data_IF_994457143765
#
_entry.id   IF_994457143765
#
_cell.length_a   1.000
_cell.length_b   1.000
_cell.length_c   1.000
_cell.angle_alpha   90.00
_cell.angle_beta   90.00
_cell.angle_gamma   90.00
#
_symmetry.space_group_name_H-M   'P 1'
#
loop_
_entity.id
_entity.type
_entity.pdbx_description
1 polymer ?
#
# COMPACT_ATOMS: atom_id res chain seq x y z
N UNK A 1 1.90 -12.24 -8.40
CA UNK A 1 1.43 -13.21 -9.49
C UNK A 1 1.77 -12.16 -10.72
N UNK A 2 1.81 -11.41 -11.42
CA UNK A 2 2.30 -11.06 -12.40
C UNK A 2 3.31 -11.38 -13.29
N UNK A 3 4.70 -10.97 -11.95
CA UNK A 3 5.77 -11.40 -12.37
C UNK A 3 5.71 -13.01 -12.38
N UNK A 4 5.36 -14.14 -11.82
CA UNK A 4 5.32 -15.06 -12.01
C UNK A 4 4.57 -15.59 -13.64
N UNK A 5 3.74 -14.65 -14.00
CA UNK A 5 2.96 -14.43 -15.38
C UNK A 5 4.15 -14.31 -16.42
N UNK A 6 4.90 -13.91 -16.01
CA UNK A 6 6.21 -13.09 -16.62
C UNK A 6 7.03 -14.52 -17.15
N UNK A 7 7.72 -15.08 -16.31
CA UNK A 7 8.25 -16.18 -16.26
C UNK A 7 7.56 -17.68 -16.66
N UNK A 8 6.61 -17.91 -16.31
CA UNK A 8 5.91 -18.46 -17.54
C UNK A 8 5.78 -18.48 -19.05
N UNK A 9 6.10 -17.21 -19.27
CA UNK A 9 6.26 -16.78 -20.68
C UNK A 9 7.90 -16.71 -21.63
N UNK A 10 8.29 -17.01 -20.37
CA UNK A 10 9.84 -16.78 -20.59
C UNK A 10 10.45 -17.89 -21.62
N UNK A 11 11.21 -17.98 -22.93
CA UNK A 11 11.88 -18.45 -23.64
C UNK A 11 12.47 -19.93 -22.95
N UNK A 12 13.29 -19.49 -21.94
CA UNK A 12 13.73 -20.59 -20.54
C UNK A 12 13.11 -21.08 -19.96
N UNK A 13 11.90 -20.73 -19.79
CA UNK A 13 10.64 -22.03 -18.88
C UNK A 13 10.61 -23.16 -19.42
N UNK A 14 10.63 -24.12 -18.27
CA UNK A 14 10.72 -25.76 -18.29
C UNK A 14 9.34 -26.03 -18.81
N UNK A 15 9.18 -27.13 -19.44
CA UNK A 15 7.71 -27.55 -19.37
C UNK A 15 6.65 -27.52 -18.19
N UNK A 16 7.95 -28.30 -16.92
CA UNK A 16 7.22 -28.27 -15.65
C UNK A 16 7.04 -27.00 -15.13
N UNK A 17 7.37 -26.06 -15.30
CA UNK A 17 7.00 -24.72 -15.03
C UNK A 17 6.25 -23.88 -15.80
N UNK A 18 6.13 -24.32 -16.90
CA UNK A 18 4.49 -23.60 -17.83
C UNK A 18 3.15 -24.55 -17.24
N UNK A 19 3.49 -26.11 -17.00
CA UNK A 19 2.64 -27.00 -16.65
C UNK A 19 1.87 -26.46 -15.17
N UNK A 20 3.14 -25.80 -14.44
CA UNK A 20 2.47 -25.38 -12.97
C UNK A 20 1.74 -23.70 -12.88
N UNK A 21 2.24 -22.79 -14.11
CA UNK A 21 1.64 -22.11 -14.14
C UNK A 21 0.61 -21.23 -15.18
N UNK A 22 -0.28 -22.38 -15.65
CA UNK A 22 -0.98 -22.01 -16.98
C UNK A 22 -1.98 -20.99 -16.65
N UNK A 23 -2.65 -20.91 -15.35
CA UNK A 23 -3.62 -19.72 -15.10
C UNK A 23 -2.70 -18.86 -14.96
N UNK A 24 -1.23 -18.60 -14.59
CA UNK A 24 -0.78 -17.34 -13.96
C UNK A 24 -0.61 -16.12 -15.02
N UNK A 25 -0.27 -16.11 -16.62
CA UNK A 25 -0.06 -15.35 -17.71
C UNK A 25 -1.27 -14.33 -17.58
N UNK A 26 -2.90 -15.21 -17.45
CA UNK A 26 -3.84 -14.41 -16.93
C UNK A 26 -3.65 -13.06 -16.38
N UNK A 27 -3.26 -13.31 -15.63
CA UNK A 27 -2.50 -11.74 -14.50
C UNK A 27 -1.72 -10.84 -15.11
N UNK A 28 -1.32 -11.04 -16.32
CA UNK A 28 -0.13 -9.64 -16.99
C UNK A 28 -2.13 -9.32 -17.48
N UNK A 29 -2.97 -10.66 -18.59
CA UNK A 29 -4.10 -9.85 -19.56
C UNK A 29 -4.71 -11.53 -19.64
N UNK A 30 -6.11 -10.51 -19.69
CA UNK A 30 -7.21 -11.80 -20.16
C UNK A 30 -6.74 -12.49 -21.74
N UNK A 31 -5.72 -11.56 -22.96
CA UNK A 31 -5.64 -11.52 -23.68
C UNK A 31 -4.02 -12.87 -23.74
N UNK A 32 -4.11 -13.04 -22.55
CA UNK A 32 -2.81 -14.19 -22.71
C UNK A 32 -2.52 -15.51 -23.62
N UNK A 33 -3.68 -15.81 -23.88
CA UNK A 33 -3.72 -16.72 -24.42
C UNK A 33 -3.37 -16.87 -26.01
N UNK A 34 -4.07 -15.07 -26.40
CA UNK A 34 -3.25 -15.01 -28.12
C UNK A 34 -1.71 -14.72 -28.44
N UNK A 35 -1.92 -13.53 -29.23
CA UNK A 35 -0.80 -13.34 -29.92
C UNK A 35 -0.07 -12.27 -29.05
N UNK A 36 1.29 -11.95 -28.50
CA UNK A 36 2.08 -10.71 -27.46
C UNK A 36 1.21 -9.58 -27.93
N UNK A 37 1.06 -9.10 -29.59
CA UNK A 37 0.38 -7.77 -30.16
C UNK A 37 -0.91 -7.32 -29.75
N UNK A 38 -2.01 -9.08 -28.98
CA UNK A 38 -2.86 -8.75 -28.53
C UNK A 38 -3.03 -8.71 -26.92
N UNK A 39 -1.79 -8.85 -26.29
CA UNK A 39 -1.29 -8.44 -24.96
C UNK A 39 -1.53 -6.92 -24.82
N UNK A 40 -0.85 -6.38 -25.95
CA UNK A 40 -0.63 -4.74 -26.06
C UNK A 40 -2.02 -4.08 -25.98
N UNK A 41 -2.50 -4.57 -27.27
CA UNK A 41 -3.79 -3.75 -27.76
C UNK A 41 -4.91 -3.75 -26.60
N UNK A 42 -5.43 -5.26 -26.19
CA UNK A 42 -6.10 -5.68 -25.55
C UNK A 42 -6.42 -4.72 -24.04
N UNK A 43 -4.71 -4.92 -22.98
CA UNK A 43 -4.64 -3.91 -21.91
C UNK A 43 -4.77 -2.28 -22.44
N UNK A 44 -4.23 -2.21 -23.49
CA UNK A 44 -4.69 -0.73 -23.59
C UNK A 44 -5.93 -0.16 -24.19
N UNK A 45 -6.29 -1.14 -24.38
CA UNK A 45 -8.19 -1.22 -25.02
C UNK A 45 -9.08 -1.14 -23.45
N UNK A 46 -8.59 -1.87 -22.75
CA UNK A 46 -9.14 -1.95 -21.34
C UNK A 46 -9.23 -1.04 -20.82
N UNK A 47 -7.83 -0.38 -20.74
CA UNK A 47 -7.55 0.72 -19.76
C UNK A 47 -8.01 2.10 -20.27
N UNK A 48 -8.19 1.90 -21.52
CA UNK A 48 -8.91 3.06 -22.30
C UNK A 48 -10.43 3.58 -22.44
N UNK A 49 -10.91 1.97 -21.99
CA UNK A 49 -12.30 1.82 -21.81
C UNK A 49 -12.98 2.25 -20.35
N UNK A 50 -12.04 1.74 -19.19
CA UNK A 50 -12.39 2.04 -17.57
C UNK A 50 -12.21 3.84 -17.81
N UNK A 51 -11.00 4.08 -18.36
CA UNK A 51 -10.69 6.18 -18.23
C UNK A 51 -11.53 6.51 -18.74
N UNK A 52 -12.35 5.85 -20.03
CA UNK A 52 -13.39 6.78 -20.76
C UNK A 52 -14.69 6.78 -19.32
N UNK A 53 -14.79 5.24 -19.35
CA UNK A 53 -16.50 5.24 -18.12
C UNK A 53 -15.74 5.88 -17.22
N UNK A 54 -14.61 6.16 -16.35
CA UNK A 54 -14.28 6.89 -15.22
C UNK A 54 -14.59 8.30 -15.59
N UNK A 55 -13.71 9.03 -17.14
CA UNK A 55 -14.06 10.25 -17.37
C UNK A 55 -15.52 10.79 -17.42
N UNK A 56 -16.09 10.01 -17.79
CA UNK A 56 -17.89 10.19 -18.17
C UNK A 56 -18.99 10.30 -16.81
N UNK A 57 -18.51 9.43 -16.22
CA UNK A 57 -19.21 8.96 -14.73
C UNK A 57 -18.57 10.55 -13.73
N UNK A 58 -17.41 10.84 -14.05
CA UNK A 58 -16.53 12.18 -13.32
C UNK A 58 -17.49 13.37 -13.94
N UNK A 59 -17.74 13.12 -15.13
CA UNK A 59 -18.18 14.50 -15.66
C UNK A 59 -19.98 14.57 -15.46
N UNK A 60 -20.41 13.65 -15.69
CA UNK A 60 -21.95 13.44 -15.41
C UNK A 60 -22.40 13.57 -13.47
N UNK A 61 -21.37 13.26 -12.60
CA UNK A 61 -21.45 13.62 -11.17
C UNK A 61 -20.93 15.27 -10.98
N UNK A 62 -20.09 15.62 -11.53
CA UNK A 62 -19.91 16.99 -12.12
C UNK A 62 -21.03 17.78 -12.09
N UNK A 63 -21.59 17.50 -13.12
CA UNK A 63 -22.93 18.08 -13.89
C UNK A 63 -24.04 18.01 -12.96
N UNK A 64 -24.30 16.82 -12.57
CA UNK A 64 -25.55 16.86 -11.59
C UNK A 64 -25.42 17.44 -10.22
N UNK A 65 -23.92 17.78 -9.55
CA UNK A 65 -24.08 18.64 -8.19
C UNK A 65 -23.10 19.33 -8.33
N UNK A 66 -22.79 19.84 -9.30
CA UNK A 66 -22.23 21.71 -9.31
C UNK A 66 -21.01 21.39 -8.42
N UNK A 67 -20.07 20.78 -8.68
CA UNK A 67 -18.99 20.70 -7.87
C UNK A 67 -17.90 20.84 -8.59
N UNK A 68 -16.66 20.86 -8.26
CA UNK A 68 -15.89 20.98 -8.88
C UNK A 68 -15.22 19.52 -9.61
N UNK A 69 -14.22 19.70 -10.08
CA UNK A 69 -13.58 18.76 -10.94
C UNK A 69 -13.32 17.69 -9.95
N UNK A 70 -12.12 18.25 -8.91
CA UNK A 70 -11.25 17.94 -7.81
C UNK A 70 -11.84 16.95 -6.96
N UNK A 71 -13.08 17.58 -6.47
CA UNK A 71 -14.29 17.29 -5.70
C UNK A 71 -15.06 15.94 -5.97
N UNK A 72 -15.33 16.35 -7.33
CA UNK A 72 -16.24 15.41 -8.13
C UNK A 72 -15.01 14.20 -8.50
N UNK A 73 -13.55 14.11 -8.86
CA UNK A 73 -13.00 13.09 -8.68
C UNK A 73 -13.05 11.97 -7.31
N UNK A 74 -12.71 13.36 -6.13
CA UNK A 74 -12.31 13.01 -4.96
C UNK A 74 -13.92 12.02 -4.36
N UNK A 75 -14.82 12.41 -4.61
CA UNK A 75 -15.81 12.07 -4.57
C UNK A 75 -16.25 10.58 -4.62
N UNK A 76 -16.24 10.63 -6.28
CA UNK A 76 -16.26 8.90 -6.96
C UNK A 76 -14.67 8.05 -5.67
N UNK A 77 -15.88 6.77 -5.22
CA UNK A 77 -15.06 6.20 -4.11
C UNK A 77 -13.86 5.49 -5.36
N UNK A 78 -13.99 5.33 -6.61
CA UNK A 78 -13.41 4.71 -7.76
C UNK A 78 -12.52 4.94 -8.26
N UNK A 79 -11.13 6.11 -7.75
CA UNK A 79 -10.44 6.67 -8.58
C UNK A 79 -8.76 5.43 -8.15
N UNK A 80 -9.12 5.24 -7.16
CA UNK A 80 -7.94 4.00 -7.34
C UNK A 80 -8.18 2.88 -7.93
N UNK A 81 -9.49 2.86 -8.51
CA UNK A 81 -9.87 1.23 -9.51
C UNK A 81 -9.27 1.98 -10.72
N UNK A 82 -9.48 3.08 -11.24
CA UNK A 82 -8.62 3.65 -12.56
C UNK A 82 -7.32 3.25 -12.41
N UNK A 83 -6.45 3.84 -11.56
CA UNK A 83 -5.00 3.80 -11.08
C UNK A 83 -4.70 2.54 -11.10
N UNK A 84 -5.01 1.59 -9.87
CA UNK A 84 -4.85 -0.09 -10.19
C UNK A 84 -5.40 -0.50 -11.39
N UNK A 85 -6.34 -0.53 -12.16
CA UNK A 85 -6.43 -1.07 -13.44
C UNK A 85 -5.29 -0.51 -14.29
N UNK A 86 -4.85 0.63 -14.33
CA UNK A 86 -3.90 1.43 -15.08
C UNK A 86 -2.52 0.32 -14.47
N UNK A 87 -2.18 0.08 -13.31
CA UNK A 87 -0.93 -0.41 -12.82
C UNK A 87 -0.75 -1.48 -13.52
N UNK A 88 -1.67 -2.90 -13.20
CA UNK A 88 -2.52 -3.76 -13.29
C UNK A 88 -2.56 -3.87 -15.22
N UNK A 89 -2.53 -3.42 -15.72
CA UNK A 89 -2.56 -3.49 -17.61
C UNK A 89 -1.75 -2.83 -17.97
N UNK A 90 -0.55 -2.46 -16.96
CA UNK A 90 0.23 -1.67 -17.53
C UNK A 90 1.73 -2.65 -17.60
N UNK A 91 1.67 -3.79 -16.99
CA UNK A 91 2.93 -4.84 -17.00
C UNK A 91 2.55 -5.80 -18.21
N UNK A 92 0.62 -5.64 -18.02
CA UNK A 92 0.90 -6.55 -19.75
C UNK A 92 1.29 -5.91 -20.88
N UNK A 93 1.01 -4.49 -20.80
CA UNK A 93 1.21 -3.82 -22.10
C UNK A 93 3.36 -4.07 -22.36
N UNK A 94 3.36 -3.61 -21.32
CA UNK A 94 5.18 -3.39 -21.08
C UNK A 94 5.95 -4.74 -21.47
N UNK A 95 5.11 -5.85 -20.92
CA UNK A 95 5.80 -7.17 -21.53
C UNK A 95 5.06 -8.18 -22.56
N UNK A 96 4.14 -7.26 -22.91
CA UNK A 96 3.38 -7.44 -24.03
C UNK A 96 4.42 -7.16 -25.49
N UNK A 97 4.96 -5.71 -25.31
CA UNK A 97 5.62 -5.00 -25.99
C UNK A 97 7.10 -5.78 -26.31
N UNK A 98 7.42 -6.13 -25.12
CA UNK A 98 9.09 -6.72 -25.28
C UNK A 98 9.00 -8.04 -25.79
N UNK A 99 7.65 -8.90 -25.29
CA UNK A 99 7.68 -10.27 -26.13
C UNK A 99 7.68 -10.02 -27.78
N UNK A 100 6.54 -9.03 -28.07
CA UNK A 100 6.50 -8.93 -29.01
C UNK A 100 7.85 -8.39 -30.40
N UNK A 101 8.75 -7.02 -29.86
CA UNK A 101 10.00 -7.34 -30.39
C UNK A 101 10.60 -8.50 -29.90
N UNK A 102 10.94 -9.49 -29.09
CA UNK A 102 11.65 -10.43 -29.12
C UNK A 102 11.04 -11.75 -29.66
N UNK A 103 10.25 -11.34 -30.80
CA UNK A 103 10.23 -13.00 -31.60
C UNK A 103 10.67 -12.91 -32.59
N UNK A 104 11.04 -13.42 -32.86
CA UNK A 104 11.64 -14.36 -34.28
C UNK A 104 10.90 -14.09 -35.34
N UNK A 105 11.31 -13.23 -36.54
CA UNK A 105 10.48 -13.23 -37.68
C UNK A 105 9.29 -11.61 -37.28
N UNK A 106 9.30 -11.12 -36.91
CA UNK A 106 8.05 -10.00 -36.26
C UNK A 106 7.67 -9.28 -37.46
N UNK A 107 7.04 -9.35 -37.51
CA UNK A 107 6.46 -8.43 -39.13
C UNK A 107 6.45 -6.72 -38.60
N UNK A 108 6.54 -5.63 -39.58
CA UNK A 108 6.59 -4.54 -38.76
C UNK A 108 5.89 -3.85 -38.02
N UNK A 109 4.53 -4.30 -37.85
CA UNK A 109 3.33 -3.96 -37.01
C UNK A 109 3.64 -4.19 -35.92
N UNK A 110 4.42 -5.93 -35.01
CA UNK A 110 4.57 -6.32 -34.02
C UNK A 110 5.87 -5.25 -33.45
N UNK A 111 6.76 -4.83 -34.33
CA UNK A 111 7.56 -3.98 -34.28
C UNK A 111 7.76 -2.58 -33.71
N UNK A 112 6.10 -2.00 -34.28
CA UNK A 112 5.87 -0.50 -34.36
C UNK A 112 5.49 -0.33 -32.92
N UNK A 113 4.25 -1.28 -32.92
CA UNK A 113 3.57 -1.95 -31.58
C UNK A 113 4.26 -2.08 -30.24
N UNK A 114 5.41 -2.78 -30.23
CA UNK A 114 6.51 -3.22 -29.42
C UNK A 114 7.33 -2.01 -28.80
N UNK A 115 7.57 -1.05 -29.88
CA UNK A 115 8.24 -0.03 -29.49
C UNK A 115 7.39 1.02 -28.69
N UNK A 116 6.30 1.56 -29.33
CA UNK A 116 5.22 2.22 -28.66
C UNK A 116 5.35 1.80 -27.22
N UNK A 117 4.98 0.70 -27.35
CA UNK A 117 4.45 0.08 -25.34
C UNK A 117 5.50 -0.03 -24.60
N UNK A 118 6.67 -0.51 -25.16
CA UNK A 118 8.03 -0.27 -24.33
C UNK A 118 8.54 1.11 -24.03
N UNK A 119 8.02 2.42 -24.80
CA UNK A 119 8.16 3.79 -24.53
C UNK A 119 7.42 3.90 -23.58
N UNK A 120 5.61 3.47 -23.91
CA UNK A 120 5.06 4.21 -22.96
C UNK A 120 5.54 3.05 -21.54
N UNK A 121 5.94 2.27 -21.41
CA UNK A 121 6.01 1.50 -20.38
C UNK A 121 7.33 2.02 -19.70
N UNK A 122 8.08 2.42 -19.89
CA UNK A 122 9.21 3.17 -19.55
C UNK A 122 8.78 4.66 -19.07
N UNK A 123 7.98 5.27 -19.76
CA UNK A 123 7.51 6.83 -19.88
C UNK A 123 6.38 6.63 -18.49
N UNK A 124 5.61 5.55 -17.92
CA UNK A 124 4.50 5.09 -17.24
C UNK A 124 5.16 5.59 -15.81
N UNK A 125 6.08 4.94 -15.32
CA UNK A 125 6.31 5.08 -13.66
C UNK A 125 7.32 6.66 -13.43
N UNK A 126 7.87 7.03 -14.92
CA UNK A 126 8.26 8.06 -14.54
C UNK A 126 7.56 9.46 -15.06
N UNK A 127 6.46 9.47 -15.22
CA UNK A 127 5.40 10.19 -15.26
C UNK A 127 4.43 9.97 -14.11
N UNK A 128 4.21 8.47 -13.87
CA UNK A 128 3.20 8.64 -12.36
C UNK A 128 4.17 9.25 -11.58
N UNK A 129 5.38 9.39 -11.16
CA UNK A 129 6.68 9.63 -10.15
C UNK A 129 6.60 11.11 -10.22
N UNK A 130 7.02 11.74 -11.77
CA UNK A 130 6.63 13.01 -11.88
C UNK A 130 5.28 13.58 -11.45
N UNK A 131 4.36 12.95 -11.65
CA UNK A 131 2.30 14.15 -11.28
C UNK A 131 2.64 13.79 -9.84
N UNK A 132 3.08 12.73 -9.40
CA UNK A 132 3.14 12.38 -7.75
C UNK A 132 4.26 13.87 -7.20
N UNK A 133 4.79 13.84 -7.52
CA UNK A 133 6.12 14.64 -7.28
C UNK A 133 5.71 16.46 -6.86
N UNK A 134 5.04 16.48 -8.06
CA UNK A 134 4.53 17.87 -8.60
C UNK A 134 3.19 18.13 -8.52
N UNK A 135 1.95 17.15 -8.00
CA UNK A 135 0.53 17.30 -7.91
C UNK A 135 -0.06 16.71 -6.43
N UNK A 136 0.79 16.03 -5.65
CA UNK A 136 0.60 15.82 -4.40
C UNK A 136 1.03 16.05 -3.45
N UNK A 137 0.02 17.51 -2.80
CA UNK A 137 0.70 18.25 -1.49
C UNK A 137 0.70 16.72 -0.41
N UNK A 138 0.13 15.76 -0.46
CA UNK A 138 0.16 14.40 0.36
C UNK A 138 1.56 14.78 1.47
N UNK A 139 0.56 14.86 2.74
CA UNK A 139 1.71 14.54 3.58
C UNK A 139 1.31 13.49 4.73
N UNK A 140 2.46 12.77 5.36
CA UNK A 140 2.20 11.85 5.86
C UNK A 140 2.10 11.78 7.37
N UNK A 141 1.26 11.74 8.16
CA UNK A 141 0.87 11.45 9.30
C UNK A 141 0.64 10.48 10.47
N UNK A 142 1.84 10.46 11.48
CA UNK A 142 2.01 9.34 12.35
C UNK A 142 1.20 9.14 12.98
N UNK A 143 0.63 8.45 13.55
CA UNK A 143 -0.47 8.03 14.92
C UNK A 143 -0.06 7.62 15.86
N UNK A 144 0.57 8.76 16.54
CA UNK A 144 1.39 9.12 18.29
C UNK A 144 0.86 7.78 19.18
N UNK A 145 -0.24 7.55 19.21
CA UNK A 145 -0.50 5.52 19.85
C UNK A 145 -0.16 4.95 19.90
N UNK A 146 0.16 3.97 18.26
CA UNK A 146 0.88 3.48 18.06
C UNK A 146 2.51 3.92 17.94
N UNK A 147 2.81 4.67 17.56
CA UNK A 147 3.91 4.88 17.82
C UNK A 147 5.33 4.48 19.33
N UNK A 148 4.52 4.22 20.26
CA UNK A 148 4.88 4.41 21.25
C UNK A 148 4.75 2.87 22.07
N UNK A 149 4.18 2.17 21.18
CA UNK A 149 3.89 0.27 21.52
C UNK A 149 5.04 -0.39 21.34
N UNK A 150 5.63 -1.48 22.21
CA UNK A 150 6.66 -2.27 22.18
C UNK A 150 6.71 -2.58 20.06
N UNK A 151 7.88 -3.25 19.74
CA UNK A 151 8.05 -3.55 18.45
C UNK A 151 6.85 -4.28 18.03
N UNK A 152 7.15 -5.43 18.82
CA UNK A 152 6.25 -6.84 18.23
C UNK A 152 4.78 -6.64 17.94
N UNK A 153 4.36 -5.72 18.99
CA UNK A 153 2.90 -5.17 18.29
C UNK A 153 2.97 -4.01 17.64
N UNK A 154 3.89 -3.20 17.72
CA UNK A 154 4.23 -2.19 16.55
C UNK A 154 3.94 -2.58 14.99
N UNK A 155 4.49 -4.52 14.71
CA UNK A 155 4.63 -4.87 13.51
C UNK A 155 3.54 -5.27 12.92
N UNK A 156 2.07 -5.07 13.45
CA UNK A 156 0.73 -5.66 13.27
C UNK A 156 0.02 -4.03 13.09
N UNK A 157 0.39 -3.09 13.55
CA UNK A 157 -0.49 -1.86 13.64
C UNK A 157 -0.21 -0.75 12.50
N UNK A 158 -1.12 0.01 11.71
CA UNK A 158 0.07 0.58 10.58
C UNK A 158 0.23 1.90 11.46
N UNK A 159 1.91 2.48 10.84
CA UNK A 159 2.49 3.71 11.42
C UNK A 159 1.25 4.81 11.36
N UNK A 160 0.76 5.23 10.32
CA UNK A 160 0.34 6.49 9.80
C UNK A 160 -0.73 6.71 9.09
N UNK A 161 -1.43 7.89 8.85
CA UNK A 161 -2.31 7.62 7.81
C UNK A 161 -1.97 9.57 6.65
N UNK A 162 -2.47 9.35 5.62
CA UNK A 162 -2.02 10.82 4.84
C UNK A 162 -3.09 11.57 4.35
N UNK A 163 -2.48 13.01 4.87
CA UNK A 163 -3.40 14.17 4.53
C UNK A 163 -3.17 14.85 3.41
N UNK A 164 -3.97 15.21 2.31
CA UNK A 164 -5.78 15.80 2.59
C UNK A 164 -6.16 14.46 2.72
N UNK A 165 -7.67 14.35 3.15
CA UNK A 165 -8.35 13.15 2.60
C UNK A 165 -9.00 12.67 1.38
N UNK A 166 -9.00 14.01 0.49
CA UNK A 166 -9.33 14.31 -0.79
C UNK A 166 -8.29 13.37 -1.53
N UNK A 167 -6.90 13.33 -1.56
CA UNK A 167 -5.83 12.76 -1.53
C UNK A 167 -5.53 10.97 -1.67
N UNK A 168 -6.01 10.76 -0.31
CA UNK A 168 -5.95 9.78 0.33
C UNK A 168 -7.03 8.58 -0.66
N UNK A 169 -8.35 9.53 -0.57
CA UNK A 169 -9.44 8.31 -1.86
C UNK A 169 -8.91 8.41 -2.88
N UNK A 170 -8.15 9.58 -3.85
CA UNK A 170 -7.95 9.29 -5.05
C UNK A 170 -6.91 8.60 -5.11
N UNK A 171 -6.04 8.30 -4.53
CA UNK A 171 -4.61 7.35 -4.83
C UNK A 171 -4.69 6.19 -3.73
N UNK A 172 -5.80 6.05 -2.84
CA UNK A 172 -5.84 5.28 -1.91
C UNK A 172 -5.12 3.95 -1.55
N UNK A 173 -4.38 2.88 -2.32
CA UNK A 173 -4.02 2.15 -2.26
C UNK A 173 -2.47 2.13 -2.57
N UNK A 174 -2.61 3.25 -3.47
CA UNK A 174 -0.92 3.47 -3.54
C UNK A 174 -0.06 4.28 -2.30
N UNK A 175 -1.06 5.14 -2.05
CA UNK A 175 -0.83 5.78 -0.77
C UNK A 175 -0.48 5.61 0.86
N UNK A 176 -1.92 4.18 0.85
CA UNK A 176 -1.88 3.97 1.96
C UNK A 176 -1.04 2.51 2.32
N UNK A 177 -0.57 2.30 1.07
CA UNK A 177 1.07 1.18 1.48
C UNK A 177 2.04 1.55 1.87
N UNK A 178 2.34 3.11 1.56
CA UNK A 178 3.98 3.70 2.08
C UNK A 178 3.95 4.91 3.51
N UNK A 179 5.38 4.77 3.74
CA UNK A 179 5.43 5.36 5.17
C UNK A 179 6.33 6.72 4.69
N UNK A 180 5.98 7.59 5.57
CA UNK A 180 6.77 9.16 5.37
C UNK A 180 6.29 9.94 3.87
N UNK A 181 7.20 10.50 3.77
CA UNK A 181 7.17 11.58 2.11
C UNK A 181 7.22 10.97 0.97
N UNK A 182 7.94 9.35 1.04
CA UNK A 182 8.29 8.43 0.00
C UNK A 182 7.64 8.46 -0.86
N UNK A 183 6.51 9.34 -1.40
CA UNK A 183 5.57 9.64 -2.31
C UNK A 183 5.89 8.14 -4.08
N UNK A 184 7.05 8.77 -4.10
CA UNK A 184 7.92 8.74 -5.48
C UNK A 184 8.09 7.08 -5.50
N UNK A 185 8.38 6.14 -4.35
CA UNK A 185 8.83 4.96 -4.63
C UNK A 185 7.67 3.67 -4.75
N UNK A 186 6.34 4.75 -4.85
CA UNK A 186 5.39 3.81 -5.38
C UNK A 186 5.23 2.76 -6.42
N UNK A 187 6.34 3.68 -7.28
CA UNK A 187 6.33 2.72 -8.97
C UNK A 187 7.64 1.58 -8.37
N UNK A 188 8.44 1.50 -7.28
CA UNK A 188 9.44 0.93 -6.95
C UNK A 188 9.07 -0.53 -7.34
N UNK A 189 8.16 -1.40 -6.73
CA UNK A 189 7.99 -2.41 -7.51
C UNK A 189 7.41 -2.49 -8.73
N UNK A 190 7.15 -1.84 -9.34
CA UNK A 190 6.69 -1.73 -10.64
C UNK A 190 8.06 -1.55 -11.40
N UNK A 191 8.92 -0.57 -11.14
CA UNK A 191 10.40 -0.57 -11.50
C UNK A 191 11.15 -1.98 -11.55
N UNK A 192 10.98 -2.28 -10.72
CA UNK A 192 12.16 -3.43 -10.60
C UNK A 192 11.39 -4.66 -10.95
N UNK A 193 10.10 -4.77 -11.31
CA UNK A 193 9.21 -6.17 -12.72
C UNK A 193 9.37 -5.87 -13.78
N UNK A 194 9.56 -4.05 -14.37
CA UNK A 194 9.62 -4.11 -15.62
C UNK A 194 11.50 -4.23 -16.14
N UNK A 195 12.28 -4.28 -15.06
CA UNK A 195 13.76 -4.62 -14.84
C UNK A 195 13.56 -6.15 -15.66
N UNK A 196 12.90 -6.84 -14.46
CA UNK A 196 12.88 -8.35 -14.14
C UNK A 196 12.60 -9.12 -15.69
N UNK A 197 11.24 -8.46 -16.03
CA UNK A 197 10.74 -8.94 -17.11
C UNK A 197 11.71 -8.43 -18.64
N UNK A 198 12.00 -7.10 -18.44
CA UNK A 198 13.29 -6.80 -19.57
C UNK A 198 14.02 -8.37 -19.73
N UNK A 199 14.83 -8.67 -18.94
CA UNK A 199 16.30 -9.41 -18.73
C UNK A 199 15.49 -10.67 -19.09
N UNK A 200 13.76 -11.06 -18.36
CA UNK A 200 13.26 -12.59 -18.88
C UNK A 200 12.62 -12.91 -20.29
N UNK A 201 12.83 -11.69 -21.31
CA UNK A 201 12.28 -11.31 -22.37
C UNK A 201 13.45 -11.39 -23.75
N UNK A 202 15.00 -11.35 -22.43
CA UNK A 202 16.22 -11.84 -23.61
C UNK A 202 16.20 -13.02 -24.08
N UNK A 203 16.19 -13.83 -25.57
CA UNK A 203 16.44 -14.57 -25.11
C UNK A 203 18.27 -15.03 -25.23
N UNK A 204 18.86 -15.88 -24.17
CA UNK A 204 19.86 -16.31 -24.53
C UNK A 204 20.72 -16.79 -25.41
N UNK A 205 21.62 -16.88 -25.44
CA UNK A 205 22.27 -18.21 -26.78
C UNK A 205 22.50 -18.92 -26.37
N UNK A 206 21.99 -20.17 -27.05
CA UNK A 206 22.21 -21.87 -26.52
C UNK A 206 22.73 -22.20 -25.12
N UNK A 207 22.27 -22.53 -24.11
CA UNK A 207 22.64 -23.60 -22.52
C UNK A 207 22.53 -21.91 -21.85
N UNK A 208 22.35 -20.77 -21.78
CA UNK A 208 22.73 -19.29 -20.99
C UNK A 208 21.51 -19.18 -20.25
N UNK A 209 20.10 -19.88 -20.26
CA UNK A 209 18.93 -19.78 -19.46
C UNK A 209 19.30 -19.67 -17.59
N UNK A 210 20.35 -20.21 -17.31
CA UNK A 210 20.79 -20.42 -16.17
C UNK A 210 21.37 -18.60 -15.53
N UNK A 211 22.07 -18.43 -16.47
CA UNK A 211 22.30 -16.88 -16.35
C UNK A 211 21.63 -15.81 -16.35
N UNK A 212 20.41 -15.68 -17.46
CA UNK A 212 19.51 -15.34 -17.11
C UNK A 212 18.41 -15.15 -16.07
N UNK A 213 18.63 -16.58 -15.34
CA UNK A 213 17.55 -16.65 -13.79
C UNK A 213 18.64 -16.07 -13.09
N UNK A 214 19.78 -16.41 -13.20
CA UNK A 214 20.21 -15.69 -11.76
C UNK A 214 20.71 -13.66 -12.19
N UNK A 215 20.70 -13.53 -13.21
CA UNK A 215 20.03 -12.28 -13.04
C UNK A 215 19.19 -11.42 -12.56
N UNK A 216 17.99 -11.94 -12.95
CA UNK A 216 16.83 -11.51 -12.35
C UNK A 216 16.58 -12.10 -10.89
N UNK A 217 17.51 -13.00 -10.24
CA UNK A 217 17.56 -13.39 -8.96
C UNK A 217 18.30 -12.10 -8.12
N UNK A 218 19.35 -11.88 -8.78
CA UNK A 218 20.08 -10.56 -8.11
C UNK A 218 19.40 -9.47 -7.96
N UNK A 219 18.80 -9.06 -9.40
CA UNK A 219 17.51 -7.70 -9.12
C UNK A 219 16.60 -7.83 -8.00
N UNK A 220 16.40 -9.08 -7.78
CA UNK A 220 15.17 -9.30 -6.74
C UNK A 220 15.44 -9.10 -5.38
N UNK A 221 16.92 -9.65 -5.41
CA UNK A 221 17.91 -9.32 -4.48
C UNK A 221 18.03 -8.39 -3.55
N UNK A 222 17.95 -7.22 -4.68
CA UNK A 222 18.67 -6.10 -4.42
C UNK A 222 17.59 -5.31 -4.25
N UNK A 223 16.05 -5.65 -5.13
CA UNK A 223 14.54 -4.97 -4.80
C UNK A 223 14.38 -5.23 -3.36
N UNK A 224 14.48 -6.51 -2.48
CA UNK A 224 14.07 -6.65 -1.30
C UNK A 224 14.86 -6.12 -0.53
N UNK A 225 16.11 -6.12 -0.22
CA UNK A 225 16.84 -5.30 0.48
C UNK A 225 16.56 -3.73 -0.11
N UNK A 226 16.37 -3.24 -0.68
CA UNK A 226 15.89 -1.79 -0.53
C UNK A 226 14.54 -1.33 -0.06
N UNK A 227 13.74 -2.69 -0.24
CA UNK A 227 12.61 -2.19 0.44
C UNK A 227 12.73 -2.46 2.12
N UNK A 228 13.23 -3.53 2.30
CA UNK A 228 13.48 -3.76 3.59
C UNK A 228 14.22 -2.76 4.72
N UNK A 229 15.29 -1.89 3.63
CA UNK A 229 15.84 -1.39 4.31
C UNK A 229 15.24 0.14 4.47
N UNK A 230 14.64 0.29 3.32
CA UNK A 230 13.70 2.15 3.13
C UNK A 230 12.15 1.97 4.13
N UNK A 231 11.87 0.61 4.56
CA UNK A 231 10.85 0.36 5.24
C UNK A 231 9.60 1.23 4.85
N UNK A 232 9.62 1.03 3.35
CA UNK A 232 8.73 1.43 2.16
C UNK A 232 7.37 1.50 3.04
N UNK A 233 7.13 0.37 3.09
CA UNK A 233 5.44 0.24 3.47
C UNK A 233 4.93 1.13 4.49
N UNK A 234 3.22 0.83 4.65
CA UNK A 234 2.97 1.31 6.23
C UNK A 234 2.57 0.64 7.35
N UNK A 235 2.90 -0.10 7.06
CA UNK A 235 3.03 -1.22 8.44
C UNK A 235 4.33 -2.09 8.30
N UNK A 236 5.33 -2.48 9.53
CA UNK A 236 6.38 -3.47 9.43
C UNK A 236 5.95 -4.78 9.06
N UNK A 237 5.03 -5.07 9.25
CA UNK A 237 4.38 -6.38 8.65
C UNK A 237 4.58 -6.16 6.95
N UNK A 238 3.41 -5.26 6.05
CA UNK A 238 3.56 -5.49 4.84
C UNK A 238 4.87 -5.18 4.92
N UNK A 239 5.80 -4.36 5.21
CA UNK A 239 7.33 -4.39 4.40
C UNK A 239 7.99 -5.78 4.29
N UNK A 240 8.03 -6.39 5.76
CA UNK A 240 8.41 -7.88 5.66
C UNK A 240 7.93 -8.74 4.72
N UNK A 241 6.55 -8.90 4.90
CA UNK A 241 6.16 -9.48 3.85
C UNK A 241 5.98 -9.40 2.13
N UNK A 242 6.19 -8.27 1.46
CA UNK A 242 7.12 -7.53 0.42
C UNK A 242 8.31 -7.89 0.39
N UNK A 243 8.91 -7.54 0.74
CA UNK A 243 10.48 -8.19 1.22
C UNK A 243 10.80 -9.34 0.98
N UNK A 244 9.82 -10.33 1.68
CA UNK A 244 10.20 -11.61 1.34
C UNK A 244 9.16 -12.38 0.69
N UNK A 245 8.28 -11.59 -0.25
CA UNK A 245 7.75 -11.97 -2.13
C UNK A 245 9.08 -11.77 -3.04
N UNK A 246 9.94 -10.72 -3.05
CA UNK A 246 11.03 -10.86 -3.59
C UNK A 246 11.89 -11.65 -3.44
N UNK A 247 11.91 -11.95 -2.09
CA UNK A 247 12.87 -13.05 -1.96
C UNK A 247 12.56 -14.55 -2.46
N UNK A 248 11.33 -14.53 -2.07
CA UNK A 248 10.78 -16.16 -2.26
C UNK A 248 10.45 -15.65 -4.09
N UNK A 249 10.61 -15.05 -5.09
CA UNK A 249 10.52 -14.85 -6.36
C UNK A 249 12.02 -15.09 -6.32
N UNK A 250 13.26 -14.67 -6.10
CA UNK A 250 14.39 -14.84 -6.08
C UNK A 250 14.76 -16.48 -6.04
N UNK A 251 14.43 -16.85 -4.84
CA UNK A 251 14.70 -18.29 -4.72
C UNK A 251 14.30 -19.38 -5.79
N UNK A 252 12.76 -18.79 -6.31
CA UNK A 252 12.14 -19.34 -7.29
C UNK A 252 13.23 -19.41 -8.64
N UNK A 253 13.70 -18.17 -9.26
CA UNK A 253 14.78 -17.67 -10.24
C UNK A 253 16.15 -18.84 -9.59
N UNK A 254 16.40 -18.98 -8.42
CA UNK A 254 17.56 -19.73 -8.40
C UNK A 254 17.32 -21.60 -8.73
N UNK A 255 15.90 -21.60 -8.16
CA UNK A 255 15.78 -23.03 -8.27
C UNK A 255 15.47 -23.31 -9.77
N UNK A 256 14.81 -22.58 -9.99
CA UNK A 256 15.08 -22.44 -11.73
C UNK A 256 16.31 -23.08 -12.62
N UNK A 257 16.75 -22.04 -12.15
CA UNK A 257 18.56 -21.79 -12.64
C UNK A 257 19.14 -23.21 -12.13
N UNK A 258 18.81 -23.76 -11.08
CA UNK A 258 20.06 -24.98 -10.71
C UNK A 258 19.02 -25.70 -11.08
N UNK A 259 17.74 -26.16 -11.58
CA UNK A 259 17.11 -27.32 -12.62
C UNK A 259 17.77 -27.10 -13.85
N UNK A 260 18.03 -26.09 -14.35
CA UNK A 260 18.60 -26.15 -15.77
C UNK A 260 19.92 -26.57 -15.79
N UNK A 261 20.58 -26.40 -14.83
CA UNK A 261 22.12 -27.08 -14.85
C UNK A 261 22.46 -28.40 -13.98
N UNK A 262 21.64 -29.16 -13.27
CA UNK A 262 20.91 -30.40 -12.88
C UNK A 262 19.70 -30.92 -12.84
N UNK A 263 19.24 -31.50 -13.86
CA UNK A 263 17.52 -31.38 -13.48
C UNK A 263 17.75 -32.43 -12.39
N UNK A 264 16.87 -32.36 -11.54
CA UNK A 264 16.29 -32.92 -10.53
C UNK A 264 14.59 -32.87 -10.02
N UNK A 265 13.75 -34.34 -9.60
CA UNK A 265 12.85 -34.19 -9.24
C UNK A 265 13.24 -33.54 -7.70
N UNK A 266 13.96 -33.22 -6.80
CA UNK A 266 14.00 -32.79 -5.51
C UNK A 266 13.65 -31.03 -6.19
N UNK A 267 14.41 -30.54 -7.45
CA UNK A 267 14.43 -29.26 -7.54
C UNK A 267 12.86 -28.88 -8.39
N UNK A 268 12.07 -29.94 -8.52
CA UNK A 268 10.78 -29.82 -9.31
C UNK A 268 9.53 -29.83 -8.16
N UNK A 269 9.92 -30.32 -6.69
CA UNK A 269 9.51 -30.35 -5.59
C UNK A 269 9.37 -28.94 -5.07
N UNK A 270 10.88 -28.04 -4.62
CA UNK A 270 11.57 -27.17 -4.14
C UNK A 270 10.33 -25.85 -5.12
N UNK A 271 10.75 -26.51 -6.45
CA UNK A 271 9.43 -25.25 -6.79
C UNK A 271 7.82 -24.88 -6.70
N UNK A 272 7.50 -26.12 -6.59
CA UNK A 272 5.93 -26.17 -5.66
C UNK A 272 6.03 -25.41 -4.34
N UNK A 273 6.57 -26.11 -3.72
CA UNK A 273 6.45 -25.45 -2.54
C UNK A 273 6.88 -24.05 -2.19
N UNK A 274 7.84 -23.44 -3.17
CA UNK A 274 8.13 -21.87 -3.26
C UNK A 274 7.14 -20.81 -3.86
N UNK A 275 5.90 -21.56 -4.61
CA UNK A 275 5.05 -21.00 -5.47
C UNK A 275 4.18 -21.19 -4.64
N UNK A 276 3.48 -21.99 -3.69
CA UNK A 276 2.43 -22.27 -2.91
C UNK A 276 3.03 -21.29 -1.26
N UNK A 277 3.87 -21.12 -0.90
CA UNK A 277 4.43 -20.23 0.25
C UNK A 277 4.74 -18.81 -0.51
N UNK A 278 4.37 -18.64 -1.85
CA UNK A 278 4.37 -17.09 -2.56
C UNK A 278 2.88 -16.92 -2.30
N UNK A 279 2.27 -18.12 -2.63
CA UNK A 279 0.67 -17.78 -3.15
C UNK A 279 0.18 -17.47 -1.42
N UNK A 280 0.65 -17.95 -0.60
CA UNK A 280 0.33 -17.95 1.25
C UNK A 280 1.01 -16.61 1.64
N UNK A 281 2.18 -16.00 1.12
CA UNK A 281 2.53 -14.52 1.35
C UNK A 281 1.44 -13.53 0.95
N UNK A 282 1.32 -13.61 -0.52
CA UNK A 282 0.88 -13.12 -1.51
C UNK A 282 -1.07 -12.47 -0.41
N UNK A 283 -2.05 -14.35 -0.09
CA UNK A 283 -2.66 -13.83 0.40
C UNK A 283 -2.92 -13.44 1.82
N UNK A 284 -1.94 -13.42 2.56
CA UNK A 284 -1.99 -12.99 3.82
C UNK A 284 -1.65 -11.45 3.54
N UNK A 285 -0.89 -10.61 2.94
CA UNK A 285 -0.45 -9.34 1.96
C UNK A 285 -2.29 -8.93 1.94
N UNK A 286 -3.21 -9.82 1.37
CA UNK A 286 -4.62 -9.15 0.84
C UNK A 286 -5.18 -9.16 2.01
N UNK A 287 -5.27 -9.91 2.85
CA UNK A 287 -6.19 -10.44 4.01
C UNK A 287 -5.62 -9.25 5.03
N UNK A 288 -4.69 -9.05 5.31
CA UNK A 288 -3.99 -7.99 6.36
C UNK A 288 -4.49 -6.24 5.58
N UNK A 289 -4.61 -6.63 4.17
CA UNK A 289 -4.57 -5.18 3.80
C UNK A 289 -6.27 -4.36 3.66
N UNK A 290 -6.96 -5.81 3.26
CA UNK A 290 -8.45 -5.77 4.12
C UNK A 290 -8.83 -5.56 5.20
N UNK A 291 -8.15 -6.35 6.43
CA UNK A 291 -8.59 -6.03 7.62
C UNK A 291 -7.74 -4.49 8.32
N UNK A 292 -6.90 -4.10 7.96
CA UNK A 292 -6.04 -2.46 7.80
C UNK A 292 -7.48 -1.57 7.63
N UNK A 293 -7.50 -2.03 6.07
CA UNK A 293 -8.93 -0.87 5.85
C UNK A 293 -10.01 -1.18 5.79
N UNK A 294 -10.79 -2.03 6.71
CA UNK A 294 -11.57 -1.86 7.55
C UNK A 294 -11.78 -1.40 8.78
N UNK A 295 -10.53 -1.87 9.61
CA UNK A 295 -10.60 -1.32 10.55
C UNK A 295 -10.38 0.27 10.94
N UNK A 296 -9.52 0.75 9.74
CA UNK A 296 -9.07 2.22 9.71
C UNK A 296 -10.96 2.95 9.18
N UNK A 297 -11.61 2.03 8.32
CA UNK A 297 -13.21 2.63 8.08
C UNK A 297 -13.98 2.86 9.15
N UNK A 298 -13.80 1.91 9.99
CA UNK A 298 -14.70 1.94 11.48
C UNK A 298 -14.35 2.40 12.44
N UNK A 299 -13.15 1.91 12.76
CA UNK A 299 -13.12 1.84 14.47
C UNK A 299 -11.17 3.04 14.29
N UNK A 300 -10.54 3.72 13.43
CA UNK A 300 -9.68 4.67 13.28
C UNK A 300 -9.64 6.10 13.25
N UNK A 301 -10.95 6.05 12.51
CA UNK A 301 -11.53 7.92 12.08
C UNK A 301 -11.60 9.01 13.34
N UNK A 302 -12.13 8.22 13.89
CA UNK A 302 -11.46 8.89 15.61
C UNK A 302 -10.07 9.26 15.93
N UNK A 303 -9.42 8.34 15.25
CA UNK A 303 -7.64 8.63 15.68
C UNK A 303 -7.16 9.81 14.49
N UNK A 304 -7.66 9.82 13.16
CA UNK A 304 -7.58 10.54 12.26
C UNK A 304 -8.00 12.25 12.35
N UNK A 305 -8.72 12.82 13.06
CA UNK A 305 -9.21 14.29 13.39
C UNK A 305 -8.15 14.34 14.55
N UNK A 306 -7.07 15.39 14.63
CA UNK A 306 -7.12 15.79 15.64
C UNK A 306 -7.63 16.29 16.61
N UNK A 307 -7.86 15.67 18.39
CA UNK A 307 -7.96 16.92 19.30
C UNK A 307 -7.10 17.90 19.26
N UNK A 308 -6.59 18.60 17.83
CA UNK A 308 -6.09 19.65 17.79
C UNK A 308 -6.20 20.92 18.56
N UNK A 309 -7.31 21.08 18.77
CA UNK A 309 -8.08 22.03 19.92
C UNK A 309 -7.69 21.31 21.12
N UNK A 310 -7.89 19.91 21.59
CA UNK A 310 -7.26 19.43 22.95
C UNK A 310 -6.35 19.67 23.60
N UNK A 311 -5.24 19.61 22.70
CA UNK A 311 -3.63 19.67 22.94
C UNK A 311 -3.52 21.17 22.85
N UNK A 312 -3.79 21.87 21.57
CA UNK A 312 -3.78 23.47 21.74
C UNK A 312 -4.37 24.32 22.93
N UNK A 313 -5.81 23.63 23.45
CA UNK A 313 -6.52 23.88 24.37
C UNK A 313 -5.28 23.86 26.02
N UNK A 314 -4.85 22.64 26.01
CA UNK A 314 -4.11 22.23 27.04
C UNK A 314 -2.57 23.03 27.35
N UNK A 315 -2.39 23.41 26.07
CA UNK A 315 -0.78 24.30 25.84
C UNK A 315 -1.52 25.73 26.26
N UNK A 316 -2.34 26.14 25.49
CA UNK A 316 -3.17 27.76 26.14
C UNK A 316 -3.29 28.01 27.54
N UNK A 317 -3.95 26.63 28.21
CA UNK A 317 -4.34 27.13 29.28
C UNK A 317 -2.99 26.71 30.61
N UNK A 318 -1.91 26.19 29.73
CA UNK A 318 -0.56 26.33 30.36
C UNK A 318 -0.14 27.70 30.40
N UNK A 319 -0.52 28.43 29.00
CA UNK A 319 0.23 29.76 28.95
C UNK A 319 -0.78 31.09 29.53
N UNK A 320 -2.13 30.87 29.33
CA UNK A 320 -2.85 31.87 30.31
C UNK A 320 -2.77 32.42 31.31
N UNK A 321 -2.42 30.96 32.15
CA UNK A 321 -2.85 31.41 33.42
C UNK A 321 -1.18 31.94 34.37
N UNK A 322 0.16 32.50 33.35
CA UNK A 322 1.08 33.05 34.12
C UNK A 322 0.89 34.76 33.64
N UNK A 323 0.00 35.32 33.23
CA UNK A 323 0.21 36.34 32.81
C UNK A 323 -1.48 37.44 33.16
N UNK A 324 -1.29 37.29 34.88
CA UNK A 324 -2.22 37.91 35.85
C UNK A 324 -1.44 38.70 36.97
N UNK A 325 0.05 38.69 36.62
CA UNK A 325 1.23 39.47 37.36
C UNK A 325 1.18 40.68 37.40
N UNK A 326 0.69 41.68 37.28
CA UNK A 326 1.58 43.52 37.14
C UNK A 326 3.00 43.62 37.61
N UNK A 327 3.77 44.26 36.51
CA UNK A 327 4.48 45.03 36.73
C UNK A 327 4.10 46.20 37.31
N UNK A 328 5.48 47.03 38.25
CA UNK A 328 6.69 47.82 37.24
C UNK A 328 7.62 47.58 38.40
N UNK A 329 8.92 48.30 38.21
CA UNK A 329 9.97 49.12 38.13
C UNK A 329 11.34 48.03 39.42
N UNK A 330 11.98 48.50 39.41
CA UNK A 330 13.42 48.63 38.34
C UNK A 330 14.78 48.31 38.82
N UNK A 331 15.85 48.43 37.78
CA UNK A 331 17.60 48.80 38.43
C UNK A 331 18.46 47.72 38.83
N UNK A 332 19.22 46.88 38.39
CA UNK A 332 20.43 46.66 38.43
C UNK A 332 21.18 46.14 39.99
N UNK A 333 21.77 44.90 39.29
CA UNK A 333 22.96 44.95 39.74
C UNK A 333 23.77 43.50 39.23
N UNK A 334 24.81 43.35 38.41
CA UNK A 334 25.71 42.47 38.16
C UNK A 334 26.78 41.54 39.35
N UNK A 335 27.14 40.71 37.96
CA UNK A 335 28.39 39.81 38.67
C UNK A 335 28.60 38.49 38.75
N UNK A 336 29.02 37.57 38.11
CA UNK A 336 29.87 36.47 38.17
C UNK A 336 29.75 35.78 39.55
N UNK A 337 29.44 34.06 39.19
CA UNK A 337 30.86 33.15 40.04
C UNK A 337 30.33 32.99 41.42
N UNK A 338 30.21 31.33 41.28
CA UNK A 338 30.94 30.32 42.27
C UNK A 338 30.43 29.29 42.89
N UNK A 339 30.25 28.31 43.13
CA UNK A 339 30.96 27.21 43.86
C UNK A 339 29.80 26.89 44.66
N UNK A 340 29.41 24.86 44.85
CA UNK A 340 29.65 24.68 45.94
C UNK A 340 28.48 24.10 47.19
N UNK A 341 27.76 23.30 46.92
CA UNK A 341 27.08 22.27 47.81
C UNK A 341 26.27 22.72 49.37
N UNK A 342 25.08 22.09 49.77
CA UNK A 342 24.59 21.29 50.61
C UNK A 342 23.84 21.12 50.47
N UNK A 343 23.22 19.57 51.15
CA UNK A 343 21.93 18.93 51.59
C UNK A 343 20.64 19.80 51.91
N UNK A 344 19.33 19.02 51.24
CA UNK A 344 18.00 18.92 52.24
C UNK A 344 17.14 17.91 51.71
N UNK A 345 16.91 17.07 52.45
CA UNK A 345 15.44 16.08 52.40
C UNK A 345 14.63 16.37 52.17
N UNK A 346 13.94 15.09 51.38
CA UNK A 346 12.51 15.34 50.36
C UNK A 346 11.75 14.06 50.84
N UNK A 347 10.70 14.45 52.02
CA UNK A 347 9.82 13.44 52.41
C UNK A 347 8.47 13.23 51.68
N UNK A 348 8.26 12.29 51.12
CA UNK A 348 6.94 11.90 50.45
C UNK A 348 5.29 11.63 51.36
N UNK A 349 4.36 12.33 51.17
CA UNK A 349 3.92 12.21 51.82
C UNK A 349 2.39 11.01 51.14
N UNK A 350 1.57 10.94 52.36
CA UNK A 350 0.99 9.53 52.62
C UNK A 350 -0.40 9.39 51.79
N UNK A 351 -0.56 7.78 52.14
CA UNK A 351 -1.90 7.66 51.27
C UNK A 351 -2.90 8.00 51.97
N UNK A 352 -4.30 8.31 51.48
CA UNK A 352 -5.57 8.22 52.06
C UNK A 352 -6.16 6.83 52.79
N UNK A 353 -6.51 7.04 53.75
CA UNK A 353 -7.17 5.68 53.93
C UNK A 353 -8.68 5.60 53.27
N UNK A 354 -9.26 4.39 53.25
CA UNK A 354 -10.52 4.09 52.62
C UNK A 354 -11.35 3.66 54.36
N UNK A 355 -12.65 3.61 54.45
CA UNK A 355 -13.01 3.27 55.29
C UNK A 355 -14.23 3.51 55.15
N UNK A 356 -15.05 2.39 54.54
CA UNK A 356 -16.49 2.00 55.40
C UNK A 356 -17.14 2.70 56.31
N UNK A 357 -18.92 2.38 56.10
CA UNK A 357 -19.42 1.03 55.88
C UNK A 357 -21.13 0.97 55.62
N UNK A 358 -21.89 0.63 54.83
CA UNK A 358 -22.97 0.57 55.11
C UNK A 358 -24.21 0.98 55.84
N UNK A 359 -25.38 0.90 55.44
CA UNK A 359 -26.46 -0.18 55.95
C UNK A 359 -28.06 0.17 54.46
N UNK A 360 -28.48 -1.23 54.12
CA UNK A 360 -29.80 -1.43 54.03
C UNK A 360 -30.36 -2.14 52.93
N UNK A 361 -30.58 -3.65 52.77
CA UNK A 361 -31.46 -4.22 51.68
C UNK A 361 -32.82 -4.02 51.77
N UNK A 362 -33.65 -4.23 51.00
CA UNK A 362 -34.33 -5.47 50.56
C UNK A 362 -35.71 -5.34 49.54
N UNK A 363 -36.35 -4.97 48.74
CA UNK A 363 -37.36 -6.66 48.70
C UNK A 363 -38.50 -5.41 47.47
N UNK A 364 -38.15 -6.74 46.36
CA UNK A 364 -39.33 -7.74 45.50
C UNK A 364 -39.41 -6.53 43.51
N UNK A 365 -38.81 -7.69 43.26
CA UNK A 365 -39.97 -7.69 41.44
C UNK A 365 -41.68 -8.20 41.82
N UNK A 366 -42.21 -8.01 40.66
CA UNK A 366 -41.77 -8.88 39.15
C UNK A 366 -42.30 -8.33 38.25
N UNK A 367 -41.96 -9.50 36.80
CA UNK A 367 -42.27 -9.22 36.01
C UNK A 367 -44.21 -9.50 35.35
N UNK A 368 -44.53 -8.70 34.33
CA UNK A 368 -45.33 -9.55 33.50
C UNK A 368 -45.83 -8.20 32.59
N UNK A 369 -46.14 -8.87 31.09
CA UNK A 369 -47.39 -9.03 29.98
C UNK A 369 -46.96 -7.77 28.94
N UNK A 370 -46.01 -8.21 27.55
CA UNK A 370 -46.91 -8.22 26.53
C UNK A 370 -48.12 -7.08 25.96
N UNK A 371 -47.45 -7.07 24.54
CA UNK A 371 -48.14 -7.23 23.64
C UNK A 371 -48.89 -6.97 22.87
N UNK A 372 -48.72 -5.40 21.68
CA UNK A 372 -49.80 -5.49 20.62
C UNK A 372 -50.71 -4.93 20.42
N UNK A 373 -51.02 -3.73 19.75
CA UNK A 373 -51.68 -3.52 18.23
C UNK A 373 -53.10 -2.81 18.57
N UNK A 374 -53.07 -2.03 17.26
CA UNK A 374 -53.74 -1.58 16.15
C UNK A 374 -54.75 0.07 16.60
N UNK A 375 -54.38 0.59 15.52
CA UNK A 375 -55.28 1.64 15.00
C UNK A 375 -54.92 3.13 14.17
N UNK A 376 -53.96 3.49 13.16
CA UNK A 376 -54.88 3.38 11.43
C UNK A 376 -55.38 5.07 11.80
N UNK A 377 -55.43 5.69 10.89
CA UNK A 377 -56.04 6.70 9.79
C UNK A 377 -55.45 8.32 10.26
N UNK A 378 -54.56 8.29 9.72
CA UNK A 378 -54.93 9.57 8.37
C UNK A 378 -55.10 11.02 8.75
N UNK A 379 -54.56 11.80 8.46
CA UNK A 379 -54.67 13.34 7.47
C UNK A 379 -53.60 14.23 7.13
N UNK A 380 -53.47 14.55 6.72
CA UNK A 380 -53.01 15.41 4.82
C UNK A 380 -52.96 16.91 5.49
N UNK A 381 -51.59 17.67 4.85
CA UNK A 381 -52.15 19.05 4.37
C UNK A 381 -51.34 20.41 4.96
N UNK A 382 -49.91 20.66 4.64
CA UNK A 382 -49.73 22.01 3.86
C UNK A 382 -48.62 21.74 2.98
#
# INVERSE_FOLDING_TARGET
MQALGVFARMSCASAQERASTVAVPYFLSVFAALDPLWMVVGNALLAAVFGCVHCGVAAAFQRWRGVDAASAWAAMRFPSLTYVVAHAMHLGIFFGSVFALAMPGARVQHRVIGVVGVLYGAAFPAGVCYLIARHTGASFTKYWQFSRKPLHERLLYPVGYWCPAAQQRMYGGMLTNMRGSHVYWCVFQLSVLCVVGLIAAVHPPVGGCHVQYFCMAAVLLAGAGVVALTNMMRSAFLTVMHAASFVLLAALCVVSAANHLAPSDGGARAYVALLMLLTTVLLAVTVYGMVVWYAEDRHWQELREPQRGGLEALLRDGEENDEDVQKPHELTLSVYASGTTVASSYRPPSQLQLMTGDTHSDALGPLDRASSASRMIDHTLL
#
